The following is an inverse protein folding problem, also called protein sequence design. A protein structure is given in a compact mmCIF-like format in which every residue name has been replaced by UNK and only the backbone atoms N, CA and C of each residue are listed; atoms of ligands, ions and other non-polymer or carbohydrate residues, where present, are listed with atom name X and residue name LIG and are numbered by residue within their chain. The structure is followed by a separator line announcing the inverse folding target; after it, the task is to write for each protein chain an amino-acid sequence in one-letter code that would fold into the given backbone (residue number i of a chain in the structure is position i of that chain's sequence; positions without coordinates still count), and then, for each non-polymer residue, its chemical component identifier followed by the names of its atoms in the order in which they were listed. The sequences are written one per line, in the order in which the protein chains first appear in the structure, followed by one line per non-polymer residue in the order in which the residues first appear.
data_IF_698589197220
#
_entry.id   IF_698589197220
#
_cell.length_a   1.000
_cell.length_b   1.000
_cell.length_c   1.000
_cell.angle_alpha   90.00
_cell.angle_beta   90.00
_cell.angle_gamma   90.00
#
_symmetry.space_group_name_H-M   'P 1'
#
loop_
_entity.id
_entity.type
_entity.pdbx_description
1 polymer ?
#
# COMPACT_ATOMS: atom_id res chain seq x y z
N UNK A 1 -2.13 -38.83 15.71
CA UNK A 1 -3.27 -38.26 15.73
C UNK A 1 -3.25 -36.82 16.32
N UNK A 2 -2.33 -36.04 15.09
CA UNK A 2 -2.34 -35.03 15.52
C UNK A 2 -3.69 -33.98 15.71
N UNK A 3 -3.61 -33.51 16.62
CA UNK A 3 -4.65 -32.60 17.31
C UNK A 3 -5.14 -30.92 16.94
N UNK A 4 -5.30 -31.76 15.56
CA UNK A 4 -5.66 -30.02 14.57
C UNK A 4 -6.56 -29.46 15.01
N UNK A 5 -7.45 -29.12 15.96
CA UNK A 5 -8.30 -28.71 16.56
C UNK A 5 -8.10 -27.56 17.63
N UNK A 6 -7.00 -28.11 18.15
CA UNK A 6 -6.39 -27.01 19.34
C UNK A 6 -5.57 -25.55 18.09
N UNK A 7 -6.10 -25.37 17.18
CA UNK A 7 -5.07 -24.71 16.40
C UNK A 7 -6.59 -23.41 16.16
N UNK A 8 -8.02 -23.83 16.49
CA UNK A 8 -8.99 -22.98 16.03
C UNK A 8 -8.92 -22.36 17.98
N UNK A 9 -8.80 -22.76 18.66
CA UNK A 9 -8.37 -21.68 20.03
C UNK A 9 -7.62 -21.09 20.48
N UNK A 10 -6.52 -20.78 19.43
CA UNK A 10 -5.28 -19.89 19.70
C UNK A 10 -5.27 -18.92 18.40
N UNK A 11 -5.57 -20.00 17.59
CA UNK A 11 -5.98 -18.36 15.64
C UNK A 11 -7.25 -18.35 15.94
N UNK A 12 -7.90 -17.54 16.83
CA UNK A 12 -9.15 -16.44 16.26
C UNK A 12 -8.89 -16.14 15.33
N UNK A 13 -10.02 -16.84 14.49
CA UNK A 13 -10.30 -16.82 13.06
C UNK A 13 -10.00 -15.60 12.19
N UNK A 14 -11.17 -14.43 13.46
CA UNK A 14 -10.98 -12.96 12.72
C UNK A 14 -9.28 -12.57 13.05
N UNK A 15 -8.43 -12.87 13.67
CA UNK A 15 -7.66 -11.81 14.73
C UNK A 15 -6.55 -12.32 13.55
N UNK A 16 -6.63 -13.64 12.92
CA UNK A 16 -4.97 -14.28 11.85
C UNK A 16 -5.70 -13.22 10.86
N UNK A 17 -6.62 -13.61 9.88
CA UNK A 17 -6.48 -13.01 8.76
C UNK A 17 -7.11 -11.40 8.95
N UNK A 18 -7.15 -10.53 10.10
CA UNK A 18 -6.74 -9.17 10.51
C UNK A 18 -5.48 -8.90 9.99
N UNK A 19 -5.01 -9.96 11.31
CA UNK A 19 -2.99 -9.35 11.47
C UNK A 19 -2.35 -10.07 9.63
N UNK A 20 -3.12 -10.61 9.31
CA UNK A 20 -2.20 -11.03 8.14
C UNK A 20 -2.74 -10.04 6.98
N UNK A 21 -3.70 -9.73 7.17
CA UNK A 21 -4.44 -8.44 5.82
C UNK A 21 -3.74 -7.04 6.18
N UNK A 22 -3.87 -6.79 7.73
CA UNK A 22 -2.86 -5.37 8.00
C UNK A 22 -1.50 -5.80 8.04
N UNK A 23 -0.70 -6.78 8.33
CA UNK A 23 0.54 -7.05 8.00
C UNK A 23 0.92 -7.02 6.49
N UNK A 24 0.37 -7.18 5.29
CA UNK A 24 0.44 -7.55 4.11
C UNK A 24 0.19 -5.74 3.60
N UNK A 25 -0.55 -5.16 4.23
CA UNK A 25 -1.29 -3.76 3.79
C UNK A 25 -0.09 -2.90 4.26
N UNK A 26 0.44 -3.21 5.32
CA UNK A 26 1.51 -2.09 6.11
C UNK A 26 2.90 -2.59 4.75
N UNK A 27 3.09 -3.69 4.60
CA UNK A 27 4.41 -3.98 3.65
C UNK A 27 4.28 -3.23 2.26
N UNK A 28 2.95 -3.04 1.87
CA UNK A 28 2.75 -2.71 0.94
C UNK A 28 2.97 -1.38 0.33
N UNK A 29 2.33 -0.68 1.80
CA UNK A 29 2.50 1.19 1.76
C UNK A 29 3.61 1.30 2.39
N UNK A 30 4.26 1.07 3.09
CA UNK A 30 5.69 1.29 2.83
C UNK A 30 6.73 0.93 1.90
N UNK A 31 6.03 0.04 0.87
CA UNK A 31 6.87 -0.19 -0.76
C UNK A 31 6.81 1.61 -1.30
N UNK A 32 5.00 1.42 -1.70
CA UNK A 32 4.81 2.64 -2.16
C UNK A 32 5.11 4.07 -1.79
N UNK A 33 5.41 4.33 -0.27
CA UNK A 33 5.52 5.69 0.08
C UNK A 33 6.85 5.35 -0.70
N UNK A 34 7.83 4.83 -0.30
CA UNK A 34 9.58 4.91 -0.75
C UNK A 34 9.48 5.30 -2.06
N UNK A 35 8.73 4.63 -3.00
CA UNK A 35 8.54 4.56 -4.30
C UNK A 35 8.14 6.10 -4.94
N UNK A 36 7.09 6.60 -3.85
CA UNK A 36 6.71 8.09 -3.95
C UNK A 36 7.95 8.95 -3.94
N UNK A 37 8.98 8.61 -2.83
CA UNK A 37 9.78 9.45 -2.28
C UNK A 37 10.98 9.39 -3.09
N UNK A 38 10.88 8.80 -4.50
CA UNK A 38 11.61 8.88 -5.45
C UNK A 38 10.89 9.56 -6.64
N UNK A 39 12.48 10.76 -7.23
CA UNK A 39 11.60 11.38 -8.13
C UNK A 39 11.03 10.65 -9.57
N UNK A 40 11.84 9.49 -9.85
CA UNK A 40 12.00 8.96 -11.18
C UNK A 40 10.41 8.03 -10.86
N UNK A 41 9.91 7.77 -10.00
CA UNK A 41 8.78 6.62 -10.02
C UNK A 41 7.16 7.72 -9.04
N UNK A 42 7.55 8.93 -8.95
CA UNK A 42 6.41 9.75 -8.39
C UNK A 42 5.27 10.16 -9.11
N UNK A 43 4.74 9.02 -9.33
CA UNK A 43 3.46 9.14 -10.24
C UNK A 43 2.59 10.48 -9.89
N UNK A 44 2.31 10.37 -8.77
CA UNK A 44 2.20 12.36 -8.43
C UNK A 44 2.20 13.38 -9.47
N UNK A 45 3.82 13.37 -8.85
CA UNK A 45 4.37 14.33 -9.92
C UNK A 45 4.78 14.38 -11.54
N UNK A 46 4.34 13.40 -11.85
CA UNK A 46 4.19 13.00 -13.30
C UNK A 46 2.75 13.01 -13.41
N UNK A 47 1.54 12.86 -12.83
CA UNK A 47 0.49 13.36 -13.53
C UNK A 47 0.23 14.80 -13.05
N UNK A 48 0.88 15.37 -11.92
CA UNK A 48 0.69 16.74 -12.23
C UNK A 48 1.39 17.37 -13.31
N UNK A 49 2.43 17.19 -13.67
CA UNK A 49 2.98 17.84 -15.00
C UNK A 49 2.17 17.39 -16.32
N UNK A 50 1.57 15.85 -16.21
CA UNK A 50 0.50 15.69 -17.00
C UNK A 50 -0.59 16.32 -17.43
N UNK A 51 -1.56 15.96 -16.29
CA UNK A 51 -2.90 16.80 -16.41
C UNK A 51 -3.25 18.09 -15.42
N UNK A 52 -2.27 19.15 -15.02
CA UNK A 52 -2.47 20.01 -14.00
C UNK A 52 -1.59 21.20 -13.60
N UNK A 53 -1.57 22.12 -14.37
CA UNK A 53 -1.37 23.65 -14.29
C UNK A 53 0.09 23.87 -14.63
N UNK A 54 0.62 23.62 -15.76
CA UNK A 54 1.90 24.06 -16.51
C UNK A 54 1.61 24.29 -17.71
N UNK A 55 0.53 24.28 -18.30
CA UNK A 55 0.01 24.48 -19.92
C UNK A 55 -0.95 25.45 -19.87
N UNK A 56 -1.29 26.27 -18.79
CA UNK A 56 -1.96 27.63 -18.65
C UNK A 56 -1.05 28.51 -18.70
N UNK A 57 0.15 28.50 -18.47
CA UNK A 57 1.11 29.45 -17.91
C UNK A 57 2.20 30.13 -19.05
N UNK A 58 2.15 29.07 -20.07
CA UNK A 58 3.07 29.41 -21.24
C UNK A 58 2.65 30.09 -22.46
N UNK A 59 1.13 30.55 -21.97
CA UNK A 59 -0.50 31.12 -22.99
C UNK A 59 -0.11 32.45 -22.31
N UNK A 60 0.30 33.15 -21.03
CA UNK A 60 0.86 34.48 -21.51
C UNK A 60 2.30 35.32 -21.75
#
# INVERSE_FOLDING_TARGET
MAQFYKIWLVFDPRRVFVAQGVFLFLLAAMIHLVLLSTDRYNWFEQSAAKYGTGAVEAAE
#
